data_IF_106906725640
#
_entry.id   IF_106906725640
#
_cell.length_a   1.000
_cell.length_b   1.000
_cell.length_c   1.000
_cell.angle_alpha   90.00
_cell.angle_beta   90.00
_cell.angle_gamma   90.00
#
_symmetry.space_group_name_H-M   'P 1'
#
loop_
_entity.id
_entity.type
_entity.pdbx_description
1 polymer ?
#
# COMPACT_ATOMS: atom_id res chain seq x y z
N UNK A 1 -6.13 15.26 -11.04
CA UNK A 1 -5.10 13.92 -11.71
C UNK A 1 -4.86 13.14 -10.20
N UNK A 2 -5.18 12.12 -10.12
CA UNK A 2 -4.94 11.18 -8.65
C UNK A 2 -3.98 10.69 -8.50
N UNK A 3 -3.44 11.70 -7.51
CA UNK A 3 -1.74 11.52 -7.22
C UNK A 3 -1.49 9.64 -6.90
N UNK A 4 -2.48 8.97 -6.48
CA UNK A 4 -2.10 7.46 -6.30
C UNK A 4 -1.89 6.64 -7.84
N UNK A 5 -2.83 7.70 -8.79
CA UNK A 5 -2.37 7.18 -10.37
C UNK A 5 -0.79 7.61 -10.92
N UNK A 6 -0.08 8.07 -10.37
CA UNK A 6 1.15 8.69 -11.01
C UNK A 6 2.34 7.62 -9.96
N UNK A 7 2.05 7.01 -9.03
CA UNK A 7 2.60 6.15 -8.25
C UNK A 7 2.50 4.28 -8.91
N UNK A 8 1.59 4.24 -9.27
CA UNK A 8 1.07 2.90 -10.17
C UNK A 8 2.52 2.19 -10.36
N UNK A 9 3.22 2.67 -10.93
CA UNK A 9 4.61 1.83 -11.72
C UNK A 9 5.60 1.65 -10.08
N UNK A 10 5.62 2.57 -9.59
CA UNK A 10 6.20 2.45 -8.28
C UNK A 10 5.53 0.78 -7.49
N UNK A 11 4.36 1.22 -7.23
CA UNK A 11 3.74 0.34 -6.62
C UNK A 11 3.80 -1.08 -7.40
N UNK A 12 3.61 -1.35 -8.64
CA UNK A 12 3.59 -2.10 -9.30
C UNK A 12 5.20 -2.96 -9.16
N UNK A 13 6.39 -2.31 -9.38
CA UNK A 13 7.69 -2.60 -9.26
C UNK A 13 8.11 -2.81 -7.69
N UNK A 14 7.16 -2.94 -7.26
CA UNK A 14 7.12 -3.43 -5.38
C UNK A 14 8.53 -2.56 -4.65
N UNK A 15 8.39 -0.80 -4.65
CA UNK A 15 8.95 0.27 -4.27
C UNK A 15 7.39 0.75 -3.58
N UNK A 16 8.21 1.28 -2.30
CA UNK A 16 7.15 2.45 -2.31
C UNK A 16 8.23 3.08 -1.51
N UNK A 17 8.30 4.43 -2.09
CA UNK A 17 9.03 5.72 -1.34
C UNK A 17 8.02 6.33 -0.33
N UNK A 18 8.49 7.42 -0.38
CA UNK A 18 8.22 8.37 0.61
C UNK A 18 7.07 9.06 0.04
N UNK A 19 7.07 9.52 -1.33
CA UNK A 19 5.73 10.22 -1.90
C UNK A 19 4.94 8.75 -2.73
N UNK A 20 5.11 7.63 -2.48
CA UNK A 20 4.50 6.91 -2.93
C UNK A 20 3.72 6.02 -1.27
N UNK A 21 3.96 6.38 -0.01
CA UNK A 21 3.72 6.21 1.18
C UNK A 21 3.10 7.41 1.41
N UNK A 22 2.88 9.15 1.31
CA UNK A 22 2.04 9.82 1.38
C UNK A 22 0.91 9.93 0.11
N UNK A 23 1.18 9.55 -0.56
CA UNK A 23 -0.48 9.34 -1.54
C UNK A 23 -1.25 8.30 -0.98
N UNK A 24 -0.77 7.29 -0.51
CA UNK A 24 -1.46 6.57 0.19
C UNK A 24 -2.01 6.90 1.51
N UNK A 25 -1.45 7.50 2.59
CA UNK A 25 -1.18 8.42 3.54
C UNK A 25 -2.70 9.16 3.34
N UNK A 26 -2.21 9.88 1.92
CA UNK A 26 -3.82 11.27 2.07
C UNK A 26 -4.94 10.50 1.86
N UNK A 27 -4.98 9.72 0.61
CA UNK A 27 -6.02 9.08 0.17
C UNK A 27 -6.69 7.78 1.77
N UNK A 28 -6.16 7.39 2.60
CA UNK A 28 -6.46 7.21 4.17
C UNK A 28 -6.70 8.74 4.70
N UNK A 29 -6.06 9.63 4.89
CA UNK A 29 -6.81 10.41 6.13
C UNK A 29 -8.08 11.46 5.03
N UNK A 30 -8.21 11.48 3.73
CA UNK A 30 -9.53 11.67 3.30
C UNK A 30 -10.92 11.15 3.80
N UNK A 31 -11.02 10.16 3.99
CA UNK A 31 -11.95 9.01 4.49
C UNK A 31 -13.09 9.08 3.91
N UNK A 32 -13.18 9.53 2.38
CA UNK A 32 -14.15 9.27 1.11
C UNK A 32 -14.06 7.43 0.66
N UNK A 33 -15.06 7.41 0.72
CA UNK A 33 -14.71 5.74 0.21
C UNK A 33 -14.33 5.57 -1.09
N UNK A 34 -14.04 6.61 -1.99
CA UNK A 34 -13.03 6.47 -3.81
C UNK A 34 -11.70 6.96 -3.28
N UNK A 35 -11.29 7.72 -1.76
CA UNK A 35 -9.90 7.87 -1.76
C UNK A 35 -9.39 6.44 -1.44
N UNK A 36 -10.40 5.91 -0.33
CA UNK A 36 -9.88 4.67 0.38
C UNK A 36 -10.27 3.27 -0.49
N UNK A 37 -10.57 3.60 -1.43
CA UNK A 37 -10.90 2.69 -2.43
C UNK A 37 -9.79 2.63 -3.58
N UNK A 38 -9.44 3.94 -3.72
CA UNK A 38 -8.23 4.13 -4.66
C UNK A 38 -6.62 3.52 -3.79
N UNK A 39 -6.51 3.38 -2.46
CA UNK A 39 -5.58 3.56 -1.64
C UNK A 39 -5.48 1.80 -1.29
N UNK A 40 -6.96 1.20 -1.82
CA UNK A 40 -7.17 -0.53 -1.51
C UNK A 40 -6.28 -1.32 -2.84
N UNK A 41 -6.63 -0.07 -4.17
CA UNK A 41 -5.50 -0.67 -5.15
C UNK A 41 -4.31 -0.59 -4.76
N UNK A 42 -3.59 0.38 -4.92
CA UNK A 42 -2.42 0.37 -4.20
C UNK A 42 -2.07 -0.43 -3.73
N UNK A 43 -2.45 -0.57 -2.37
CA UNK A 43 -2.23 -2.00 -1.63
C UNK A 43 -2.53 -3.50 -2.31
N UNK A 44 -3.41 -3.54 -3.13
CA UNK A 44 -3.56 -4.38 -3.95
C UNK A 44 -2.54 -4.92 -5.05
N UNK A 45 -1.63 -3.90 -5.63
CA UNK A 45 -0.30 -4.02 -5.90
C UNK A 45 0.61 -4.51 -5.62
N UNK A 46 0.69 -3.91 -4.33
CA UNK A 46 2.10 -4.65 -3.43
C UNK A 46 2.15 -5.97 -2.91
N UNK A 47 0.64 -6.64 -2.54
CA UNK A 47 0.18 -7.76 -2.56
C UNK A 47 0.54 -9.14 -3.35
N UNK A 48 0.32 -8.47 -4.99
CA UNK A 48 0.38 -8.89 -6.16
C UNK A 48 1.92 -9.14 -6.22
N UNK A 49 2.56 -7.63 -6.06
CA UNK A 49 4.21 -8.42 -5.86
C UNK A 49 4.50 -9.10 -5.65
N UNK A 50 4.45 -8.77 -3.80
CA UNK A 50 4.88 -9.46 -3.29
C UNK A 50 4.55 -11.16 -3.36
N UNK A 51 3.75 -11.69 -3.67
CA UNK A 51 3.31 -13.49 -4.19
C UNK A 51 4.01 -13.50 -5.29
N UNK A 52 4.20 -12.70 -5.88
CA UNK A 52 5.13 -12.67 -6.95
C UNK A 52 6.54 -13.65 -7.00
N UNK A 53 7.00 -13.65 -5.38
CA UNK A 53 8.24 -13.20 -5.01
C UNK A 53 9.04 -12.57 -5.04
N UNK A 54 8.67 -11.49 -5.38
CA UNK A 54 9.70 -10.25 -5.88
C UNK A 54 9.77 -9.48 -4.50
N UNK A 55 10.82 -9.25 -3.84
CA UNK A 55 11.45 -8.45 -2.74
C UNK A 55 10.43 -7.26 -3.18
N UNK A 56 9.89 -6.89 -1.97
CA UNK A 56 9.10 -5.55 -1.90
C UNK A 56 10.27 -4.09 -0.62
N UNK A 57 9.90 -3.12 -1.00
CA UNK A 57 11.13 -2.32 0.10
C UNK A 57 10.11 -1.33 0.01
N UNK A 58 9.83 -1.15 1.31
CA UNK A 58 8.31 -0.12 2.13
C UNK A 58 9.12 1.49 2.44
N UNK A 59 8.85 2.04 2.25
CA UNK A 59 9.10 3.17 3.07
C UNK A 59 8.47 3.13 4.32
N UNK A 60 9.79 3.61 5.68
CA UNK A 60 8.80 3.83 7.03
C UNK A 60 9.84 5.06 7.69
N UNK A 61 8.59 6.22 8.09
CA UNK A 61 9.00 7.28 8.51
C UNK A 61 10.11 7.41 9.12
N UNK A 62 11.00 7.90 9.49
CA UNK A 62 12.34 7.91 10.31
C UNK A 62 12.63 6.85 10.61
N UNK A 63 12.61 6.06 9.99
CA UNK A 63 13.55 4.06 9.86
C UNK A 63 13.63 4.02 8.52
N UNK A 64 14.82 2.59 9.00
CA UNK A 64 15.00 2.04 7.79
C UNK A 64 13.85 1.61 6.85
N UNK A 65 14.08 1.83 5.27
CA UNK A 65 12.83 0.91 4.80
C UNK A 65 12.76 -0.77 5.10
N UNK A 66 11.14 -1.09 4.78
CA UNK A 66 10.97 -2.93 5.55
C UNK A 66 10.87 -3.56 4.32
N UNK A 67 11.39 -4.58 4.27
CA UNK A 67 11.63 -5.36 3.39
C UNK A 67 10.44 -6.67 3.98
N UNK A 68 9.67 -6.65 3.88
CA UNK A 68 8.42 -7.77 4.31
C UNK A 68 9.24 -9.81 3.70
N UNK A 69 9.30 -10.32 5.01
CA UNK A 69 9.89 -11.89 4.43
C UNK A 69 8.25 -12.55 4.71
N UNK A 70 7.06 -12.41 4.93
CA UNK A 70 6.60 -12.75 5.52
C UNK A 70 5.15 -11.98 5.12
N UNK A 71 4.27 -12.65 4.47
CA UNK A 71 2.43 -11.79 4.54
C UNK A 71 1.77 -10.70 5.53
N UNK A 72 2.37 -11.53 7.15
CA UNK A 72 1.94 -10.97 8.58
C UNK A 72 2.86 -9.92 8.48
N UNK A 73 4.32 -9.63 8.08
CA UNK A 73 4.84 -8.47 8.04
C UNK A 73 4.56 -7.44 7.62
N UNK A 74 3.85 -8.04 5.98
CA UNK A 74 3.36 -6.64 5.16
C UNK A 74 1.72 -6.42 5.83
N UNK A 75 0.96 -7.21 5.85
CA UNK A 75 0.12 -7.03 6.76
C UNK A 75 0.07 -6.06 7.81
N UNK A 76 1.03 -6.06 8.60
CA UNK A 76 1.51 -5.10 9.67
C UNK A 76 2.12 -4.00 9.31
N UNK A 77 2.42 -3.97 7.86
CA UNK A 77 2.99 -2.74 7.62
C UNK A 77 1.36 -1.71 7.17
N UNK A 78 0.80 -2.54 6.71
CA UNK A 78 -0.47 -1.90 6.41
C UNK A 78 -1.10 -1.45 7.02
N UNK A 79 -1.73 -2.41 8.27
CA UNK A 79 -2.72 -2.22 9.55
C UNK A 79 -2.06 -0.78 10.32
N UNK A 80 -0.41 -0.84 10.06
CA UNK A 80 -0.31 0.33 11.30
C UNK A 80 0.15 1.52 10.46
N UNK A 81 -0.49 1.75 9.11
CA UNK A 81 0.50 2.85 8.69
C UNK A 81 -1.31 3.37 8.13
N UNK A 82 -2.29 2.59 7.14
CA UNK A 82 -3.69 2.74 6.44
C UNK A 82 -4.55 1.75 6.56
N UNK A 83 -5.20 1.60 7.98
CA UNK A 83 -6.03 0.62 8.07
C UNK A 83 -7.16 0.77 7.03
N UNK A 84 -7.51 1.62 7.24
CA UNK A 84 -9.06 1.55 5.73
C UNK A 84 -8.89 1.37 4.93
N UNK A 85 -7.77 1.90 4.11
CA UNK A 85 -7.24 1.14 3.13
C UNK A 85 -7.44 -0.24 2.68
N UNK A 86 -6.52 -0.78 3.94
CA UNK A 86 -6.05 -2.13 3.91
C UNK A 86 -7.57 -2.87 4.20
N UNK A 87 -8.35 -2.79 5.12
CA UNK A 87 -9.59 -3.32 5.27
C UNK A 87 -10.54 -3.73 3.91
N UNK A 88 -10.25 -2.35 3.44
CA UNK A 88 -10.83 -2.12 2.24
C UNK A 88 -10.76 -3.35 0.94
N UNK A 89 -9.23 -3.29 0.90
CA UNK A 89 -8.55 -4.62 0.35
C UNK A 89 -8.90 -5.99 0.46
N UNK A 90 -8.90 -6.32 2.10
CA UNK A 90 -9.46 -7.32 2.51
C UNK A 90 -10.75 -7.61 2.00
N UNK A 91 -11.71 -6.71 2.14
CA UNK A 91 -13.57 -6.81 1.59
C UNK A 91 -13.23 -7.17 0.23
N UNK A 92 -12.52 -6.65 -0.78
CA UNK A 92 -12.21 -6.87 -2.13
C UNK A 92 -11.47 -7.81 -1.72
N UNK A 93 -10.44 -8.56 -1.31
CA UNK A 93 -10.43 -10.08 -1.62
C UNK A 93 -11.22 -10.90 -1.77
N UNK A 94 -12.57 -11.03 -0.58
CA UNK A 94 -13.31 -11.72 -0.38
C UNK A 94 -14.16 -12.24 -1.86
N UNK A 95 -14.13 -10.89 -2.34
CA UNK A 95 -15.51 -10.79 -3.46
C UNK A 95 -14.65 -11.44 -5.00
#
# INVERSE_FOLDING_TARGET
>A
MNTLQSHKEEFASGIVTELGYSAIADAEGYDAASSVGAGSVSITLLWQVFRQGKALSLFRKGRSPLQPHSENELAKWCVDNFPACYEEHLRRAKH
#
